data_IF_959429166842
#
_entry.id   IF_959429166842
#
_cell.length_a   1.000
_cell.length_b   1.000
_cell.length_c   1.000
_cell.angle_alpha   90.00
_cell.angle_beta   90.00
_cell.angle_gamma   90.00
#
_symmetry.space_group_name_H-M   'P 1'
#
loop_
_entity.id
_entity.type
_entity.pdbx_description
1 polymer ?
#
# COMPACT_ATOMS: atom_id res chain seq x y z
N UNK A 1 3.26 -30.61 20.30
CA UNK A 1 1.61 -30.31 19.46
C UNK A 1 1.27 -31.38 18.34
N UNK A 2 0.43 -32.07 18.84
CA UNK A 2 -0.81 -33.00 17.93
C UNK A 2 -0.53 -32.23 16.18
N UNK A 3 -0.62 -33.49 15.59
CA UNK A 3 -1.12 -32.77 14.22
C UNK A 3 -1.85 -32.02 14.10
N UNK A 4 -3.35 -32.66 14.56
CA UNK A 4 -4.78 -31.97 14.58
C UNK A 4 -4.42 -30.02 15.28
N UNK A 5 -3.89 -29.93 16.11
CA UNK A 5 -3.37 -28.67 16.85
C UNK A 5 -2.60 -27.67 15.67
N UNK A 6 -1.69 -28.53 14.48
CA UNK A 6 -0.76 -28.13 13.82
C UNK A 6 -1.70 -27.62 12.85
N UNK A 7 -2.80 -28.49 12.05
CA UNK A 7 -3.27 -28.19 10.95
C UNK A 7 -4.48 -27.30 11.32
N UNK A 8 -5.17 -27.04 12.60
CA UNK A 8 -5.76 -25.41 13.13
C UNK A 8 -5.18 -24.56 12.74
N UNK A 9 -3.87 -24.63 13.40
CA UNK A 9 -3.25 -23.37 13.72
C UNK A 9 -2.57 -22.52 12.45
N UNK A 10 -2.56 -23.71 11.39
CA UNK A 10 -2.21 -23.32 9.98
C UNK A 10 -3.35 -22.78 9.36
N UNK A 11 -4.63 -23.28 9.38
CA UNK A 11 -5.68 -22.85 8.95
C UNK A 11 -6.06 -21.35 9.43
N UNK A 12 -5.80 -21.06 10.92
CA UNK A 12 -6.23 -20.07 11.05
C UNK A 12 -5.25 -18.53 10.98
N UNK A 13 -4.05 -19.34 10.98
CA UNK A 13 -3.01 -17.81 9.87
C UNK A 13 -3.11 -17.87 8.49
N UNK A 14 -3.56 -18.89 7.91
CA UNK A 14 -4.08 -18.62 6.83
C UNK A 14 -5.27 -17.84 6.36
N UNK A 15 -5.95 -17.88 7.19
CA UNK A 15 -7.47 -17.12 7.06
C UNK A 15 -7.44 -16.09 7.42
N UNK A 16 -6.84 -15.70 8.47
CA UNK A 16 -6.35 -14.37 9.19
C UNK A 16 -5.57 -13.91 8.38
N UNK A 17 -4.48 -13.79 7.31
CA UNK A 17 -3.99 -13.49 6.62
C UNK A 17 -4.80 -12.93 5.32
N UNK A 18 -5.69 -14.01 4.20
CA UNK A 18 -6.73 -14.15 3.31
C UNK A 18 -7.45 -12.88 3.48
N UNK A 19 -8.17 -12.43 5.08
CA UNK A 19 -8.88 -11.42 5.49
C UNK A 19 -8.64 -9.92 5.49
N UNK A 20 -7.12 -10.68 6.28
CA UNK A 20 -6.01 -9.21 5.53
C UNK A 20 -6.48 -8.24 4.49
N UNK A 21 -6.19 -9.54 3.55
CA UNK A 21 -5.88 -9.04 2.39
C UNK A 21 -7.23 -8.38 1.55
N UNK A 22 -8.49 -8.82 1.93
CA UNK A 22 -9.59 -8.72 1.40
C UNK A 22 -9.81 -7.37 1.75
N UNK A 23 -9.71 -7.55 3.24
CA UNK A 23 -10.20 -6.12 3.90
C UNK A 23 -9.17 -5.58 4.63
N UNK A 24 -8.34 -4.76 4.51
CA UNK A 24 -7.26 -3.99 5.18
C UNK A 24 -7.89 -2.83 6.24
N UNK A 25 -7.67 -2.96 7.17
CA UNK A 25 -8.48 -2.53 7.67
C UNK A 25 -8.73 -0.84 7.60
N UNK A 26 -9.41 -0.89 6.70
CA UNK A 26 -10.00 0.80 6.37
C UNK A 26 -10.50 1.75 7.28
N UNK A 27 -10.92 0.70 8.48
CA UNK A 27 -11.53 1.68 9.29
C UNK A 27 -10.94 3.12 9.92
N UNK A 28 -9.41 2.61 10.04
CA UNK A 28 -8.60 3.69 10.99
C UNK A 28 -7.20 3.96 9.87
N UNK A 29 -6.64 5.42 9.85
CA UNK A 29 -5.58 5.08 9.60
C UNK A 29 -4.26 4.91 10.35
N UNK A 30 -3.58 4.08 10.10
CA UNK A 30 -2.40 3.63 11.19
C UNK A 30 -2.07 4.63 11.97
N UNK A 31 -2.25 4.67 13.25
CA UNK A 31 -1.31 5.83 14.40
C UNK A 31 -0.06 5.88 13.51
N UNK A 32 0.15 6.82 13.85
CA UNK A 32 1.66 7.71 13.57
C UNK A 32 1.94 8.38 14.21
N UNK A 33 2.83 8.65 14.98
CA UNK A 33 3.54 9.20 16.00
C UNK A 33 3.00 10.92 15.53
N UNK A 34 3.37 12.36 16.20
CA UNK A 34 3.34 13.58 15.55
C UNK A 34 4.13 13.74 14.78
N UNK A 35 5.26 13.48 15.20
CA UNK A 35 7.20 12.98 14.57
C UNK A 35 6.60 12.92 12.44
N UNK A 36 6.06 11.63 13.20
CA UNK A 36 5.51 10.29 11.75
C UNK A 36 5.15 11.21 10.90
N UNK A 37 3.98 11.93 11.37
CA UNK A 37 3.31 12.41 10.43
C UNK A 37 3.55 13.72 9.80
N UNK A 38 4.49 14.04 10.63
CA UNK A 38 4.93 15.79 9.89
C UNK A 38 5.97 15.42 9.00
N UNK A 39 7.07 14.23 9.36
CA UNK A 39 8.21 14.04 8.25
C UNK A 39 7.12 13.59 7.09
N UNK A 40 5.83 12.62 7.11
CA UNK A 40 5.36 12.03 5.75
C UNK A 40 4.67 13.27 5.36
N UNK A 41 3.64 14.22 5.95
CA UNK A 41 3.27 15.47 5.12
C UNK A 41 4.65 16.19 4.33
N UNK A 42 5.79 16.07 4.96
CA UNK A 42 6.64 16.93 4.03
C UNK A 42 7.13 16.24 3.02
N UNK A 43 7.28 14.57 3.07
CA UNK A 43 7.51 14.12 1.98
C UNK A 43 6.82 14.11 1.40
N UNK A 44 5.59 13.90 1.28
CA UNK A 44 4.04 13.91 0.28
C UNK A 44 4.13 15.36 -0.46
N UNK A 45 4.40 16.41 0.71
CA UNK A 45 4.10 17.85 0.35
C UNK A 45 5.22 18.15 -0.77
N UNK A 46 6.30 17.00 -1.30
CA UNK A 46 7.67 17.45 -1.74
C UNK A 46 7.47 16.59 -2.58
N UNK A 47 6.89 15.51 -2.78
CA UNK A 47 6.07 14.71 -3.90
C UNK A 47 5.49 15.55 -4.99
N UNK A 48 4.13 15.88 -4.70
CA UNK A 48 2.66 16.29 -4.79
C UNK A 48 3.55 17.82 -5.96
N UNK A 49 4.84 18.31 -5.25
CA UNK A 49 5.11 19.77 -6.70
C UNK A 49 6.10 19.52 -6.99
N UNK A 50 6.21 18.26 -7.74
CA UNK A 50 7.61 17.44 -8.71
C UNK A 50 7.68 16.39 -8.90
N UNK A 51 6.04 16.33 -9.77
CA UNK A 51 5.90 15.74 -11.18
C UNK A 51 5.23 16.13 -12.12
N UNK A 52 5.38 17.71 -12.38
CA UNK A 52 5.08 17.81 -13.97
C UNK A 52 6.64 18.41 -14.42
N UNK A 53 7.21 17.34 -15.16
CA UNK A 53 8.47 16.98 -16.41
C UNK A 53 9.54 16.34 -16.25
N UNK A 54 8.64 15.39 -17.37
CA UNK A 54 9.39 14.44 -17.71
C UNK A 54 8.98 14.38 -19.23
N UNK A 55 9.17 14.70 -20.15
CA UNK A 55 8.60 14.90 -21.40
C UNK A 55 9.97 13.94 -22.14
N UNK A 56 9.17 13.15 -23.03
CA UNK A 56 9.70 12.62 -24.39
C UNK A 56 8.72 12.32 -25.59
N UNK A 57 7.76 12.72 -26.23
CA UNK A 57 7.88 12.80 -27.92
C UNK A 57 7.75 10.70 -27.80
N UNK A 58 6.43 10.49 -28.55
CA UNK A 58 6.15 9.85 -29.27
C UNK A 58 4.92 10.01 -30.40
N UNK A 59 4.30 10.92 -30.59
CA UNK A 59 3.49 11.26 -31.58
C UNK A 59 3.76 10.64 -33.06
N UNK A 60 3.39 9.56 -33.12
CA UNK A 60 2.89 9.24 -34.51
C UNK A 60 1.82 9.44 -35.37
N UNK A 61 1.74 10.24 -35.10
CA UNK A 61 0.68 10.65 -37.00
C UNK A 61 1.52 11.52 -37.57
N UNK A 62 1.62 10.83 -38.84
CA UNK A 62 0.95 11.65 -39.95
C UNK A 62 -0.19 11.04 -40.88
N UNK A 63 -1.36 11.85 -40.80
CA UNK A 63 -2.27 11.50 -42.04
C UNK A 63 -1.64 11.84 -43.25
N UNK A 64 -2.34 11.06 -44.17
CA UNK A 64 -2.53 11.50 -45.71
C UNK A 64 -3.02 9.81 -46.92
#
# INVERSE_FOLDING_TARGET
>A
MNRRKKIKDIYDKRMKQANLKANPKKAKPKYISKADRAKMEAENTALENGEVSSTTESADEPQG
#
